data_IF_656755659664
#
_entry.id   IF_656755659664
#
_cell.length_a   1.000
_cell.length_b   1.000
_cell.length_c   1.000
_cell.angle_alpha   90.00
_cell.angle_beta   90.00
_cell.angle_gamma   90.00
#
_symmetry.space_group_name_H-M   'P 1'
#
loop_
_entity.id
_entity.type
_entity.pdbx_description
1 polymer ?
#
# COMPACT_ATOMS: atom_id res chain seq x y z
N UNK A 1 -1.66 9.90 18.77
CA UNK A 1 -3.36 10.06 18.29
C UNK A 1 -3.70 8.79 17.88
N UNK A 2 -4.88 8.28 18.11
CA UNK A 2 -5.56 6.73 18.41
C UNK A 2 -5.46 6.50 16.93
N UNK A 3 -5.93 5.02 16.46
CA UNK A 3 -6.14 4.93 15.31
C UNK A 3 -7.48 5.08 15.20
N UNK A 4 -9.06 5.21 15.83
CA UNK A 4 -9.91 5.65 15.42
C UNK A 4 -10.43 7.38 14.91
N UNK A 5 -9.11 7.92 15.95
CA UNK A 5 -9.18 9.27 15.43
C UNK A 5 -8.72 9.83 14.42
N UNK A 6 -7.65 8.84 13.67
CA UNK A 6 -6.81 8.88 12.53
C UNK A 6 -7.72 8.41 11.12
N UNK A 7 -8.53 7.36 11.11
CA UNK A 7 -8.72 7.12 10.54
C UNK A 7 -10.03 8.10 9.78
N UNK A 8 -11.04 8.61 11.59
CA UNK A 8 -11.80 9.95 11.22
C UNK A 8 -11.62 10.78 10.20
N UNK A 9 -10.98 11.51 10.67
CA UNK A 9 -10.00 12.74 10.31
C UNK A 9 -9.48 12.29 8.69
N UNK A 10 -9.39 10.46 8.04
CA UNK A 10 -8.60 10.54 7.21
C UNK A 10 -10.62 10.65 6.05
N UNK A 11 -10.76 10.10 7.14
CA UNK A 11 -12.68 10.00 6.44
C UNK A 11 -13.17 11.63 6.12
N UNK A 12 -12.59 12.54 6.60
CA UNK A 12 -13.27 13.68 6.61
C UNK A 12 -12.28 14.69 4.89
N UNK A 13 -11.61 13.88 4.44
CA UNK A 13 -10.73 13.98 3.29
C UNK A 13 -10.79 13.44 2.17
N UNK A 14 -10.60 11.93 2.37
CA UNK A 14 -10.98 11.09 1.28
C UNK A 14 -12.46 10.55 1.05
N UNK A 15 -13.03 10.94 2.21
CA UNK A 15 -14.52 10.71 1.84
C UNK A 15 -15.28 9.39 3.53
N UNK A 16 -16.52 9.24 3.08
CA UNK A 16 -16.97 7.69 3.28
C UNK A 16 -16.70 6.77 3.26
N UNK A 17 -16.56 5.26 3.73
CA UNK A 17 -16.23 4.00 3.38
C UNK A 17 -17.27 3.58 2.12
N UNK A 18 -16.92 2.56 1.53
CA UNK A 18 -17.65 1.95 0.55
C UNK A 18 -18.77 1.83 0.79
N UNK A 19 -20.12 2.41 -0.22
CA UNK A 19 -21.79 2.15 0.95
C UNK A 19 -21.89 0.97 0.69
N UNK A 20 -21.24 -0.09 -0.42
CA UNK A 20 -21.67 -1.21 -0.18
C UNK A 20 -21.00 -2.71 1.08
N UNK A 21 -20.52 -1.90 1.73
CA UNK A 21 -19.66 -2.36 2.46
C UNK A 21 -17.98 -2.69 2.01
N UNK A 22 -17.19 -3.18 3.12
CA UNK A 22 -15.76 -3.81 2.73
C UNK A 22 -16.20 -5.63 2.81
N UNK A 23 -15.17 -6.41 1.76
CA UNK A 23 -15.35 -7.89 2.26
C UNK A 23 -14.77 -7.39 3.35
N UNK A 24 -14.94 -9.02 4.56
CA UNK A 24 -13.66 -9.09 5.64
C UNK A 24 -13.04 -9.73 5.32
N UNK A 25 -11.64 -9.08 6.08
CA UNK A 25 -10.06 -9.93 6.07
C UNK A 25 -10.19 -10.90 6.87
N UNK A 26 -9.96 -12.16 6.91
CA UNK A 26 -9.53 -13.37 8.08
C UNK A 26 -8.21 -12.87 8.38
N UNK A 27 -8.03 -12.15 9.25
CA UNK A 27 -6.58 -11.61 10.02
C UNK A 27 -5.87 -12.43 10.61
N UNK A 28 -6.47 -13.54 11.21
CA UNK A 28 -6.07 -14.40 11.65
C UNK A 28 -4.61 -15.26 11.00
N UNK A 29 -5.13 -15.42 9.72
CA UNK A 29 -4.81 -16.14 9.00
C UNK A 29 -3.07 -15.41 8.29
N UNK A 30 -3.30 -14.21 8.55
CA UNK A 30 -1.94 -13.16 8.51
C UNK A 30 -0.61 -13.90 9.09
N UNK A 31 -0.14 -14.35 10.53
CA UNK A 31 0.62 -14.98 10.91
C UNK A 31 1.12 -16.13 10.61
N UNK A 32 0.15 -17.47 9.79
CA UNK A 32 0.52 -18.53 8.88
C UNK A 32 1.78 -17.99 7.50
N UNK A 33 0.84 -17.17 7.06
CA UNK A 33 1.46 -16.88 5.61
C UNK A 33 2.31 -15.41 5.90
N UNK A 34 2.43 -14.70 6.67
CA UNK A 34 3.59 -13.83 6.30
C UNK A 34 4.64 -14.20 7.55
N UNK A 35 4.29 -14.71 8.68
CA UNK A 35 5.11 -14.97 10.07
C UNK A 35 4.74 -13.66 11.42
N UNK A 36 4.38 -12.79 10.82
CA UNK A 36 3.61 -12.08 11.71
C UNK A 36 2.17 -11.32 11.36
N UNK A 37 1.98 -10.44 12.28
CA UNK A 37 0.73 -9.71 11.67
C UNK A 37 1.00 -8.12 11.23
N UNK A 38 0.26 -8.09 10.57
CA UNK A 38 0.14 -6.83 9.84
C UNK A 38 0.38 -5.52 10.47
N UNK A 39 0.50 -4.14 10.21
CA UNK A 39 0.03 -3.16 11.12
C UNK A 39 -1.30 -2.51 11.71
N UNK A 40 -1.87 -2.33 13.18
CA UNK A 40 -2.89 -2.28 13.22
C UNK A 40 -3.30 -1.13 12.47
N UNK A 41 -2.83 -0.13 12.49
CA UNK A 41 -3.79 0.89 11.58
C UNK A 41 -3.70 0.58 10.17
N UNK A 42 -3.32 -0.47 9.70
CA UNK A 42 -3.42 -0.81 7.97
C UNK A 42 -4.26 -1.41 8.62
N UNK A 43 -4.74 -2.68 9.19
CA UNK A 43 -6.01 -3.38 9.40
C UNK A 43 -7.02 -2.75 9.31
N UNK A 44 -7.26 -1.79 10.19
CA UNK A 44 -8.24 -0.99 10.73
C UNK A 44 -8.50 0.19 9.47
N UNK A 45 -7.95 0.62 8.90
CA UNK A 45 -8.28 0.99 7.65
C UNK A 45 -8.72 -0.07 6.28
N UNK A 46 -8.12 -0.85 6.13
CA UNK A 46 -8.60 -2.27 5.42
C UNK A 46 -10.08 -2.83 5.87
N UNK A 47 -9.98 -3.05 7.18
CA UNK A 47 -11.98 -3.38 7.40
C UNK A 47 -12.25 -2.33 7.00
N UNK A 48 -11.80 -0.91 7.18
CA UNK A 48 -12.94 0.54 6.93
C UNK A 48 -12.92 1.08 5.23
N UNK A 49 -12.17 0.37 4.46
CA UNK A 49 -12.56 1.03 3.18
C UNK A 49 -11.63 0.02 2.34
N UNK A 50 -11.34 -1.02 2.54
CA UNK A 50 -10.69 -2.25 1.59
C UNK A 50 -9.70 -1.74 0.22
N UNK A 51 -9.55 -2.36 -0.10
CA UNK A 51 -8.34 -2.39 -1.41
C UNK A 51 -9.03 -1.22 -1.95
N UNK A 52 -8.45 0.17 -1.88
CA UNK A 52 -8.82 1.32 -3.05
C UNK A 52 -7.41 1.72 -3.13
N UNK A 53 -8.15 2.85 -4.34
CA UNK A 53 -7.28 3.94 -4.67
C UNK A 53 -7.74 5.28 -4.23
N UNK A 54 -6.96 5.79 -3.26
CA UNK A 54 -7.02 7.30 -2.84
C UNK A 54 -6.75 8.35 -4.34
N UNK A 55 -7.61 9.30 -4.55
CA UNK A 55 -7.84 10.16 -6.08
C UNK A 55 -7.84 9.44 -6.81
N UNK A 56 -7.71 8.30 -7.27
CA UNK A 56 -7.43 7.22 -8.17
C UNK A 56 -6.17 7.12 -8.85
N UNK A 57 -5.38 7.66 -8.14
CA UNK A 57 -3.92 7.79 -8.05
C UNK A 57 -3.12 6.58 -6.79
N UNK A 58 -3.03 6.82 -5.36
CA UNK A 58 -2.17 6.17 -4.68
C UNK A 58 -3.28 4.81 -4.54
N UNK A 59 -2.57 3.54 -4.94
CA UNK A 59 -3.14 2.17 -4.75
C UNK A 59 -2.84 1.58 -3.40
N UNK A 60 -3.28 1.27 -2.68
CA UNK A 60 -3.56 0.92 -1.75
C UNK A 60 -3.61 -1.21 -1.51
N UNK A 61 -2.59 -2.04 -1.24
CA UNK A 61 -3.23 -3.19 -1.69
C UNK A 61 -3.70 -3.78 -0.06
N UNK A 62 -4.52 -4.90 -0.54
CA UNK A 62 -5.10 -5.28 0.81
C UNK A 62 -5.03 -6.96 0.62
N UNK A 63 -5.03 -8.13 1.54
CA UNK A 63 -5.37 -9.50 1.09
C UNK A 63 -6.91 -9.44 1.16
N UNK A 64 -7.33 -9.62 -0.25
CA UNK A 64 -8.80 -9.61 -0.50
C UNK A 64 -9.15 -11.30 -0.93
N UNK A 65 -10.45 -11.42 0.23
CA UNK A 65 -10.85 -12.98 -0.07
C UNK A 65 -12.12 -12.68 -1.36
N UNK A 66 -11.93 -11.52 -1.99
CA UNK A 66 -13.04 -11.75 -3.10
C UNK A 66 -12.31 -11.81 -4.31
N UNK A 67 -12.85 -12.99 -5.60
CA UNK A 67 -12.18 -13.43 -6.75
C UNK A 67 -12.48 -12.27 -7.62
N UNK A 68 -11.41 -11.99 -7.79
CA UNK A 68 -10.41 -11.05 -8.69
C UNK A 68 -10.87 -11.48 -10.03
N UNK A 69 -11.67 -10.76 -11.13
CA UNK A 69 -11.50 -11.58 -12.45
C UNK A 69 -10.35 -11.90 -13.31
N UNK A 70 -9.43 -11.41 -12.85
CA UNK A 70 -8.03 -11.41 -13.80
C UNK A 70 -7.26 -12.56 -13.22
N UNK A 71 -7.60 -13.50 -14.15
CA UNK A 71 -6.76 -14.95 -14.52
C UNK A 71 -5.46 -15.16 -13.29
N UNK A 72 -6.13 -16.17 -12.86
CA UNK A 72 -5.38 -17.25 -11.60
C UNK A 72 -4.35 -16.63 -10.42
N UNK A 73 -4.77 -15.70 -10.21
CA UNK A 73 -3.89 -14.99 -8.99
C UNK A 73 -4.46 -15.58 -7.40
N UNK A 74 -3.84 -15.70 -6.58
CA UNK A 74 -4.10 -16.08 -5.41
C UNK A 74 -4.86 -15.31 -4.75
N UNK A 75 -5.41 -15.61 -4.11
CA UNK A 75 -6.66 -14.87 -2.91
C UNK A 75 -5.92 -14.52 -1.68
N UNK A 76 -6.38 -13.62 -0.77
CA UNK A 76 -5.99 -13.43 0.36
C UNK A 76 -4.82 -13.13 0.40
N UNK A 77 -3.79 -13.41 1.82
CA UNK A 77 -2.60 -13.39 2.03
C UNK A 77 -1.35 -13.93 0.80
N UNK A 78 -2.02 -14.62 0.36
CA UNK A 78 -1.26 -15.82 -0.50
C UNK A 78 -0.86 -14.51 -2.14
N UNK A 79 -2.29 -13.58 -2.24
CA UNK A 79 -2.26 -13.00 -3.39
C UNK A 79 -1.84 -11.45 -2.83
N UNK A 80 -1.76 -11.38 -1.58
CA UNK A 80 -1.08 -9.83 -1.38
C UNK A 80 0.18 -10.24 -1.21
N UNK A 81 0.74 -11.37 -0.73
CA UNK A 81 2.35 -11.72 -1.26
C UNK A 81 2.80 -11.36 -2.46
N UNK A 82 1.58 -11.88 -3.31
CA UNK A 82 2.63 -11.90 -4.15
C UNK A 82 2.34 -10.93 -5.28
N UNK A 83 1.49 -9.73 -5.03
CA UNK A 83 1.85 -8.12 -5.49
C UNK A 83 2.76 -7.27 -4.48
N UNK A 84 2.66 -7.64 -3.45
CA UNK A 84 4.18 -7.45 -2.48
C UNK A 84 5.41 -7.99 -2.42
N UNK A 85 6.02 -9.09 -2.66
CA UNK A 85 6.93 -9.42 -3.40
C UNK A 85 7.32 -9.72 -5.03
N UNK A 86 6.33 -8.93 -6.29
CA UNK A 86 5.82 -9.38 -7.11
C UNK A 86 7.29 -9.88 -7.76
N UNK A 87 7.60 -11.05 -7.88
CA UNK A 87 8.62 -11.66 -8.37
C UNK A 87 9.21 -11.55 -9.52
N UNK A 88 9.02 -10.96 -10.68
CA UNK A 88 8.86 -11.01 -12.19
C UNK A 88 8.94 -9.56 -12.52
N UNK A 89 8.99 -8.56 -11.29
CA UNK A 89 8.47 -6.93 -11.88
C UNK A 89 9.41 -5.86 -11.04
N UNK A 90 8.90 -5.07 -10.11
CA UNK A 90 9.75 -4.04 -9.99
C UNK A 90 10.63 -4.16 -8.31
N UNK A 91 9.66 -5.00 -7.58
CA UNK A 91 10.50 -5.92 -5.99
C UNK A 91 11.51 -6.47 -6.36
N UNK A 92 11.68 -7.34 -7.27
CA UNK A 92 12.63 -8.48 -7.67
C UNK A 92 13.92 -7.54 -8.30
N UNK A 93 13.59 -6.66 -9.03
CA UNK A 93 14.37 -5.70 -9.70
C UNK A 93 15.53 -4.73 -8.10
N UNK A 94 14.36 -4.06 -7.24
CA UNK A 94 14.88 -3.96 -6.22
C UNK A 94 15.93 -4.95 -5.27
N UNK A 95 15.52 -6.08 -5.21
CA UNK A 95 16.06 -7.06 -4.89
C UNK A 95 17.66 -7.72 -5.09
N UNK A 96 17.50 -7.51 -6.82
CA UNK A 96 18.76 -7.97 -7.08
C UNK A 96 19.74 -6.33 -6.55
N UNK A 97 19.26 -5.34 -6.91
CA UNK A 97 19.92 -4.11 -6.72
C UNK A 97 20.78 -3.98 -4.96
N UNK A 98 19.76 -4.43 -4.19
CA UNK A 98 20.46 -4.46 -2.94
C UNK A 98 21.41 -5.63 -2.67
N UNK A 99 21.04 -6.75 -3.41
CA UNK A 99 21.85 -8.23 -3.58
C UNK A 99 23.21 -7.78 -4.38
N UNK A 100 23.96 -7.03 -5.08
CA UNK A 100 24.25 -6.49 -6.09
C UNK A 100 25.35 -5.42 -5.41
N UNK A 101 24.44 -4.75 -4.31
CA UNK A 101 25.14 -3.86 -3.29
C UNK A 101 25.00 -2.33 -3.66
N UNK A 102 24.26 -2.14 -4.69
CA UNK A 102 23.59 -0.81 -5.15
C UNK A 102 22.79 -0.15 -4.64
N UNK A 103 23.43 0.26 -3.05
CA UNK A 103 22.80 0.77 -2.21
C UNK A 103 22.17 2.54 -2.57
N UNK A 104 22.55 2.86 -3.61
CA UNK A 104 21.88 4.19 -4.40
C UNK A 104 20.08 3.96 -4.90
N UNK A 105 20.49 2.75 -5.46
CA UNK A 105 18.96 2.16 -5.97
C UNK A 105 18.40 1.40 -5.00
N UNK A 106 18.67 0.47 -4.38
CA UNK A 106 17.90 -0.17 -3.10
C UNK A 106 18.91 -0.10 -1.82
N UNK A 107 18.80 0.96 -0.54
CA UNK A 107 19.61 0.78 0.16
C UNK A 107 18.79 -0.22 1.46
N UNK A 108 17.58 -0.84 0.69
CA UNK A 108 17.70 -1.94 2.19
C UNK A 108 17.15 -3.16 1.39
N UNK A 109 17.46 -3.90 2.12
CA UNK A 109 16.51 -5.82 1.65
C UNK A 109 15.12 -5.84 1.54
N UNK A 110 14.87 -6.46 0.77
CA UNK A 110 13.42 -6.81 0.61
C UNK A 110 12.94 -8.02 1.58
N UNK A 111 11.70 -8.12 1.75
CA UNK A 111 10.74 -8.52 2.65
C UNK A 111 11.27 -10.43 1.56
N UNK A 112 11.63 -11.54 2.31
CA UNK A 112 11.32 -11.33 4.50
C UNK A 112 12.36 -11.30 4.80
N UNK A 113 13.53 -10.64 4.38
CA UNK A 113 14.76 -10.29 5.10
C UNK A 113 14.60 -9.46 6.67
N UNK A 114 14.93 -9.52 7.69
CA UNK A 114 15.37 -8.68 8.69
C UNK A 114 15.09 -7.28 8.36
N UNK A 115 14.70 -5.96 8.70
CA UNK A 115 15.04 -5.12 8.38
C UNK A 115 14.02 -4.47 6.98
N UNK A 116 13.96 -5.61 6.27
CA UNK A 116 13.50 -5.27 4.80
C UNK A 116 11.96 -4.86 4.63
N UNK A 117 12.02 -4.27 3.46
CA UNK A 117 11.08 -3.54 2.76
C UNK A 117 9.99 -4.62 2.98
N UNK A 118 8.53 -4.46 3.08
CA UNK A 118 7.30 -5.10 2.54
C UNK A 118 6.89 -4.17 1.85
N UNK A 119 5.94 -4.48 0.65
CA UNK A 119 5.52 -3.03 -0.30
C UNK A 119 3.88 -3.12 0.12
N UNK A 120 3.21 -2.61 0.28
CA UNK A 120 1.86 -1.54 0.65
C UNK A 120 1.16 -1.62 -0.62
N UNK A 121 1.52 -0.59 -1.45
CA UNK A 121 1.12 0.11 -2.54
C UNK A 121 1.98 0.90 -3.26
N UNK A 122 1.41 1.35 -4.56
CA UNK A 122 2.28 2.02 -5.76
C UNK A 122 0.73 2.95 -6.01
N UNK A 123 1.60 4.32 -6.90
CA UNK A 123 0.84 4.84 -7.58
C UNK A 123 0.98 5.00 -9.30
N UNK A 124 -0.03 5.40 -10.13
CA UNK A 124 0.61 5.48 -11.61
C UNK A 124 1.63 6.26 -11.94
N UNK A 125 2.45 7.14 -11.19
CA UNK A 125 3.47 7.40 -11.36
C UNK A 125 4.72 7.36 -10.70
N UNK A 126 4.51 5.50 -10.81
CA UNK A 126 5.53 4.60 -10.85
C UNK A 126 5.99 4.69 -8.98
N UNK A 127 5.52 5.76 -8.34
CA UNK A 127 5.82 5.67 -7.11
C UNK A 127 5.64 4.41 -6.13
N UNK A 128 6.51 4.24 -5.25
CA UNK A 128 6.43 2.97 -4.75
C UNK A 128 5.87 2.84 -2.82
N UNK A 129 5.33 2.29 -2.26
CA UNK A 129 4.85 2.55 -0.70
C UNK A 129 5.53 1.11 0.11
N UNK A 130 6.50 1.40 0.93
CA UNK A 130 6.46 -0.07 1.89
C UNK A 130 6.08 0.34 3.32
N UNK A 131 6.24 -0.78 4.09
CA UNK A 131 6.68 -1.06 5.81
C UNK A 131 8.04 -1.19 5.54
N UNK A 132 9.05 -0.76 6.43
CA UNK A 132 10.56 -0.77 6.42
C UNK A 132 10.05 -1.06 7.51
N UNK A 133 10.96 -2.52 7.85
CA UNK A 133 10.60 -3.70 8.69
C UNK A 133 11.43 -3.93 10.12
N UNK A 134 11.48 -2.32 10.72
CA UNK A 134 12.46 -2.39 11.81
C UNK A 134 12.06 -2.68 12.95
N UNK A 135 12.49 -3.57 13.32
CA UNK A 135 12.24 -4.56 14.80
C UNK A 135 11.04 -5.42 14.55
N UNK A 136 11.02 -6.35 15.87
CA UNK A 136 9.42 -6.99 16.09
C UNK A 136 8.04 -6.64 15.95
N UNK A 137 7.92 -5.46 16.36
CA UNK A 137 6.47 -4.82 16.95
C UNK A 137 6.55 -4.28 15.17
N UNK A 138 5.01 -5.01 14.02
CA UNK A 138 4.64 -4.06 13.07
C UNK A 138 4.32 -3.12 12.90
N UNK A 139 3.69 -2.49 14.69
CA UNK A 139 2.43 -1.04 14.81
C UNK A 139 3.69 0.04 14.60
N UNK A 140 5.02 -0.23 14.70
CA UNK A 140 5.77 1.28 14.83
C UNK A 140 6.97 0.83 13.79
N UNK A 141 6.66 -0.07 12.44
CA UNK A 141 7.60 -0.29 11.33
C UNK A 141 7.15 1.37 10.17
N UNK A 142 7.69 2.63 10.25
CA UNK A 142 8.14 3.36 9.58
C UNK A 142 7.21 3.35 7.62
N UNK A 143 6.97 3.91 7.38
CA UNK A 143 6.78 3.74 5.75
C UNK A 143 8.11 4.49 4.93
N UNK A 144 8.41 3.54 4.33
CA UNK A 144 9.16 3.85 3.00
C UNK A 144 8.50 4.27 1.68
N UNK A 145 9.17 5.58 0.92
CA UNK A 145 8.95 5.77 0.15
C UNK A 145 9.63 5.74 -0.90
N UNK A 146 9.42 5.09 -2.33
CA UNK A 146 10.38 5.24 -2.99
C UNK A 146 9.67 6.50 -4.35
N UNK A 147 10.41 7.19 -4.36
CA UNK A 147 9.39 8.68 -5.15
C UNK A 147 10.12 8.41 -6.84
N UNK A 148 9.59 8.22 -8.28
CA UNK A 148 10.08 8.16 -9.22
C UNK A 148 10.63 9.30 -9.83
N UNK A 149 10.24 9.98 -9.51
CA UNK A 149 10.64 11.66 -10.14
C UNK A 149 12.13 11.97 -9.73
N UNK A 150 12.35 11.63 -8.73
CA UNK A 150 13.68 11.62 -8.23
C UNK A 150 14.31 10.66 -7.99
N UNK A 151 14.23 9.34 -8.18
CA UNK A 151 14.68 8.31 -7.61
C UNK A 151 15.37 7.89 -6.40
N UNK A 152 15.04 8.88 -5.28
CA UNK A 152 15.16 8.88 -4.05
C UNK A 152 13.99 8.42 -2.92
N UNK A 153 15.10 7.59 -2.00
CA UNK A 153 14.25 7.10 -1.02
C UNK A 153 13.73 7.95 0.24
N UNK A 154 12.91 8.08 0.70
CA UNK A 154 12.27 8.72 2.14
C UNK A 154 11.50 7.91 3.04
N UNK A 155 11.81 8.02 3.77
CA UNK A 155 11.70 7.17 4.84
C UNK A 155 10.56 7.98 6.21
N UNK A 156 9.19 8.06 6.05
CA UNK A 156 8.22 8.58 6.96
C UNK A 156 8.68 7.96 8.22
N UNK A 157 9.12 8.62 9.43
CA UNK A 157 9.21 8.10 10.40
C UNK A 157 7.93 7.83 11.49
N UNK A 158 6.36 7.90 10.77
CA UNK A 158 5.30 7.45 11.09
C UNK A 158 4.75 5.99 10.94
N UNK A 159 3.26 5.83 11.13
CA UNK A 159 2.37 4.54 10.72
C UNK A 159 1.71 4.91 9.48
N UNK A 160 1.22 4.13 9.03
CA UNK A 160 0.70 3.91 7.97
C UNK A 160 -0.32 5.43 7.54
N UNK A 161 -1.30 4.92 8.60
CA UNK A 161 -2.11 5.65 8.65
C UNK A 161 -1.75 7.34 8.84
N UNK A 162 -0.95 7.61 9.55
CA UNK A 162 -0.03 8.88 10.14
C UNK A 162 0.50 9.47 8.41
N UNK A 163 1.27 8.85 7.46
CA UNK A 163 1.77 8.83 6.81
C UNK A 163 0.43 9.12 5.59
N UNK A 164 -0.51 8.44 5.63
CA UNK A 164 -1.76 8.59 4.33
C UNK A 164 -2.15 9.90 4.70
N UNK A 165 -2.82 10.10 6.20
CA UNK A 165 -3.20 11.68 6.80
C UNK A 165 -2.24 12.75 6.15
N UNK A 166 -0.60 12.63 6.62
CA UNK A 166 -0.03 13.55 6.06
C UNK A 166 0.03 14.37 4.29
N UNK A 167 -0.21 13.09 3.51
CA UNK A 167 -0.24 13.22 2.44
C UNK A 167 -1.00 13.38 1.83
N UNK A 168 -2.39 13.44 2.28
CA UNK A 168 -4.00 13.57 1.37
C UNK A 168 -3.64 15.30 2.29
N UNK A 169 -3.57 15.24 3.27
CA UNK A 169 -3.56 16.95 3.54
C UNK A 169 -2.14 18.10 3.64
N UNK A 170 -1.56 17.02 2.43
CA UNK A 170 -0.40 17.97 1.74
C UNK A 170 0.93 18.51 2.58
N UNK A 171 0.72 18.37 4.01
CA UNK A 171 1.78 17.72 5.10
C UNK A 171 3.01 16.76 5.02
N UNK A 172 3.16 15.79 4.50
CA UNK A 172 3.88 15.45 3.78
C UNK A 172 4.48 16.22 2.42
N UNK A 173 6.09 16.46 2.21
CA UNK A 173 6.93 17.03 1.32
C UNK A 173 6.46 16.90 0.03
N UNK A 174 6.54 15.42 -0.37
CA UNK A 174 6.56 14.97 -1.13
C UNK A 174 5.00 14.23 -1.69
N UNK A 175 4.16 15.07 -1.11
CA UNK A 175 2.47 14.63 -1.01
C UNK A 175 2.48 14.77 -2.71
N UNK A 176 2.90 15.51 -3.37
CA UNK A 176 2.34 15.52 -5.07
C UNK A 176 2.95 14.28 -6.00
N UNK A 177 4.01 13.72 -5.30
CA UNK A 177 4.64 12.55 -5.92
C UNK A 177 3.55 11.30 -5.62
N UNK A 178 2.92 11.43 -4.50
CA UNK A 178 2.47 10.30 -4.08
C UNK A 178 0.76 10.67 -4.57
N UNK A 179 0.29 11.54 -4.23
CA UNK A 179 -0.94 11.59 -4.73
C UNK A 179 -1.02 13.39 -5.57
N UNK A 180 -0.62 13.10 -7.22
CA UNK A 180 -0.71 14.11 -7.84
C UNK A 180 -2.11 15.31 -8.29
N UNK A 181 -1.71 16.53 -8.19
CA UNK A 181 -2.74 17.49 -8.30
C UNK A 181 -3.73 17.33 -9.77
N UNK A 182 -5.00 18.14 -9.44
CA UNK A 182 -5.77 17.54 -10.54
C UNK A 182 -6.53 16.14 -10.95
N UNK A 183 -5.99 15.18 -10.15
CA UNK A 183 -6.52 13.78 -9.47
C UNK A 183 -8.04 14.00 -9.37
N UNK A 184 -8.75 13.43 -9.64
CA UNK A 184 -10.47 13.55 -8.47
C UNK A 184 -10.27 13.99 -7.32
N UNK A 185 -10.88 14.81 -7.08
CA UNK A 185 -11.53 15.43 -5.70
C UNK A 185 -11.56 14.14 -4.69
N UNK A 186 -11.80 13.61 -3.55
CA UNK A 186 -11.95 12.73 -2.36
C UNK A 186 -13.84 12.26 -2.63
N UNK A 187 -14.53 13.49 -2.93
CA UNK A 187 -15.96 13.38 -3.44
C UNK A 187 -16.31 12.13 -4.47
N UNK A 188 -15.39 11.94 -5.60
CA UNK A 188 -15.10 11.66 -6.66
C UNK A 188 -14.30 10.29 -6.91
N UNK A 189 -13.93 10.06 -5.25
CA UNK A 189 -13.33 8.54 -5.48
C UNK A 189 -14.08 7.45 -5.23
N UNK A 190 -15.51 7.20 -5.71
CA UNK A 190 -16.61 6.30 -6.00
C UNK A 190 -16.12 5.92 -7.46
N UNK A 191 -15.30 6.00 -7.92
CA UNK A 191 -14.44 4.99 -8.92
C UNK A 191 -13.57 3.73 -7.80
N UNK A 192 -14.23 3.65 -7.15
CA UNK A 192 -14.01 2.53 -6.55
C UNK A 192 -14.34 1.77 -7.35
N UNK A 193 -13.56 0.78 -8.20
CA UNK A 193 -13.47 -0.05 -9.01
C UNK A 193 -12.69 -1.36 -8.13
N UNK A 194 -13.86 -2.15 -7.93
CA UNK A 194 -12.72 -3.30 -7.17
C UNK A 194 -12.15 -3.63 -8.45
N UNK A 195 -10.33 -4.33 -8.08
CA UNK A 195 -9.58 -4.34 -9.46
C UNK A 195 -10.29 -5.67 -10.09
N UNK A 196 -11.53 -5.67 -10.67
CA UNK A 196 -12.22 -6.73 -11.50
C UNK A 196 -12.33 -6.42 -12.69
N UNK A 197 -11.99 -4.93 -13.14
CA UNK A 197 -12.21 -4.85 -14.25
C UNK A 197 -11.15 -4.42 -15.27
N UNK A 198 -9.85 -4.96 -14.88
CA UNK A 198 -9.44 -4.40 -15.94
C UNK A 198 -9.53 -5.57 -17.22
N UNK A 199 -10.19 -6.75 -17.77
CA UNK A 199 -10.79 -7.13 -18.39
C UNK A 199 -11.00 -6.38 -19.97
N UNK A 200 -11.57 -5.44 -19.52
CA UNK A 200 -11.88 -3.90 -20.61
C UNK A 200 -11.12 -3.35 -21.29
N UNK A 201 -8.89 -3.45 -20.31
CA UNK A 201 -8.25 -2.32 -21.06
C UNK A 201 -7.75 -3.50 -21.80
N UNK A 202 -7.95 -4.27 -22.70
CA UNK A 202 -6.75 -5.37 -23.33
C UNK A 202 -7.99 -6.01 -24.52
N UNK A 203 -7.83 -4.79 -25.14
CA UNK A 203 -8.42 -4.80 -26.56
C UNK A 203 -7.67 -4.23 -26.94
N UNK A 204 -6.62 -5.37 -27.56
CA UNK A 204 -5.48 -4.97 -28.75
C UNK A 204 -6.21 -5.05 -30.20
#
# INVERSE_FOLDING_TARGET
>A
MGIEELLDRLGTVIGPPPAGGVVPVPWELGPEVLGFQLPADYRAFVDRYGMVSIRGELHIYAPSTAPTPAIGQPLGFEGFLYYTTDPYGYCASLAQAYLDGDYDECPYPMFPAEGGLLKWGNNYSAAQFFWLMRGPDPDRWPVAARLDSMREWDVFEGGFLEFLLATVTEQYPHHREVVPRGTKQAGDSRDYRPRGDWSKRLRW
#
